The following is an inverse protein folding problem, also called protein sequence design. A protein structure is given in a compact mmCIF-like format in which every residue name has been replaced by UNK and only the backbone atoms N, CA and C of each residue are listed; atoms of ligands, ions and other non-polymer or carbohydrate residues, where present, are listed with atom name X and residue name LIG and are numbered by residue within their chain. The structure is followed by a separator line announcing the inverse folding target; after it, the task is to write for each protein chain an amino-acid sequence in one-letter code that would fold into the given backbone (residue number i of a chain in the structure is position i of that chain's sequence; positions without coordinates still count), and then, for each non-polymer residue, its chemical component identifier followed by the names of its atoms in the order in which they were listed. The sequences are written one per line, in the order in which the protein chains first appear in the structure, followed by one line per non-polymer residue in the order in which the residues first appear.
data_IF_860685279103
#
_entry.id   IF_860685279103
#
_cell.length_a   1.000
_cell.length_b   1.000
_cell.length_c   1.000
_cell.angle_alpha   90.00
_cell.angle_beta   90.00
_cell.angle_gamma   90.00
#
_symmetry.space_group_name_H-M   'P 1'
#
loop_
_entity.id
_entity.type
_entity.pdbx_description
1 polymer ?
#
# COMPACT_ATOMS: atom_id res chain seq x y z
N UNK A 1 31.62 -19.86 15.80
CA UNK A 1 31.31 -19.56 14.25
C UNK A 1 30.72 -20.58 13.61
N UNK A 2 28.95 -20.86 13.18
CA UNK A 2 28.57 -21.51 12.62
C UNK A 2 27.10 -21.03 12.89
N UNK A 3 26.11 -19.76 12.89
CA UNK A 3 24.84 -19.42 13.24
C UNK A 3 24.13 -18.60 11.92
N UNK A 4 25.16 -18.85 10.65
CA UNK A 4 24.88 -17.94 9.35
C UNK A 4 24.35 -18.62 8.46
N UNK A 5 23.69 -20.18 9.25
CA UNK A 5 22.38 -20.26 7.97
C UNK A 5 21.17 -19.36 8.88
N UNK A 6 21.36 -17.86 9.22
CA UNK A 6 19.94 -17.25 9.76
C UNK A 6 18.90 -17.12 8.60
N UNK A 7 18.20 -18.00 8.33
CA UNK A 7 16.82 -17.77 7.63
C UNK A 7 16.44 -16.37 7.36
N UNK A 8 16.55 -15.97 6.09
CA UNK A 8 16.24 -14.04 6.46
C UNK A 8 14.76 -14.22 6.78
N UNK A 9 14.92 -13.03 7.61
CA UNK A 9 13.64 -12.89 8.70
C UNK A 9 12.70 -12.80 8.11
N UNK A 10 11.51 -13.83 8.17
CA UNK A 10 9.99 -13.77 8.04
C UNK A 10 9.66 -12.28 7.83
N UNK A 11 10.19 -11.42 8.52
CA UNK A 11 9.36 -9.98 8.34
C UNK A 11 9.66 -9.45 6.93
N UNK A 12 10.58 -9.94 5.98
CA UNK A 12 11.02 -8.93 4.66
C UNK A 12 9.90 -10.20 4.02
N UNK A 13 9.81 -11.24 4.29
CA UNK A 13 9.08 -11.97 3.08
C UNK A 13 7.60 -11.18 3.33
N UNK A 14 6.70 -11.30 4.91
CA UNK A 14 6.11 -10.49 4.95
C UNK A 14 5.84 -9.09 4.23
N UNK A 15 6.97 -8.77 4.68
CA UNK A 15 6.88 -6.76 3.43
C UNK A 15 6.57 -7.06 2.74
N UNK A 16 7.22 -7.81 1.70
CA UNK A 16 6.86 -7.81 0.20
C UNK A 16 5.09 -8.29 -0.14
N UNK A 17 5.37 -9.25 0.49
CA UNK A 17 3.54 -9.61 0.19
C UNK A 17 2.48 -8.23 0.56
N UNK A 18 2.75 -7.44 1.70
CA UNK A 18 2.39 -6.04 1.87
C UNK A 18 2.50 -5.54 1.04
N UNK A 19 3.82 -5.26 0.42
CA UNK A 19 4.13 -4.57 -0.99
C UNK A 19 2.91 -4.89 -2.22
N UNK A 20 2.87 -5.81 -2.30
CA UNK A 20 2.09 -6.64 -3.33
C UNK A 20 1.13 -6.22 -3.37
N UNK A 21 0.57 -6.66 -1.94
CA UNK A 21 -1.15 -5.89 -1.86
C UNK A 21 -1.51 -4.67 -1.94
N UNK A 22 -0.98 -3.54 -1.74
CA UNK A 22 -0.26 -2.10 -2.01
C UNK A 22 -0.63 -1.64 -3.20
N UNK A 23 0.24 -2.20 -3.96
CA UNK A 23 0.43 -2.53 -5.67
C UNK A 23 -0.78 -2.24 -6.18
N UNK A 24 -1.56 -4.00 -5.88
CA UNK A 24 -2.91 -3.55 -6.03
C UNK A 24 -3.95 -2.60 -5.69
N UNK A 25 -4.19 -2.68 -4.40
CA UNK A 25 -5.15 -1.85 -3.47
C UNK A 25 -4.85 0.02 -4.21
N UNK A 26 -3.87 0.54 -4.02
CA UNK A 26 -3.43 1.53 -5.34
C UNK A 26 -4.01 1.73 -6.28
N UNK A 27 -3.73 0.79 -7.36
CA UNK A 27 -4.18 0.54 -8.65
C UNK A 27 -6.14 0.61 -8.44
N UNK A 28 -6.77 -0.04 -7.80
CA UNK A 28 -7.77 -0.41 -8.00
C UNK A 28 -8.58 1.11 -6.98
N UNK A 29 -7.94 1.81 -6.37
CA UNK A 29 -7.95 3.18 -6.02
C UNK A 29 -8.26 4.11 -7.10
N UNK A 30 -7.34 4.14 -8.26
CA UNK A 30 -7.25 5.31 -8.88
C UNK A 30 -7.58 4.26 -10.36
N UNK A 31 -8.58 3.51 -10.63
CA UNK A 31 -9.01 2.96 -11.56
C UNK A 31 -10.24 4.21 -12.26
N UNK A 32 -9.58 4.54 -12.99
CA UNK A 32 -10.61 5.90 -14.16
C UNK A 32 -9.92 5.53 -15.26
N UNK A 33 -10.45 5.46 -16.56
CA UNK A 33 -9.92 5.28 -17.76
C UNK A 33 -10.06 7.44 -18.11
N UNK A 34 -9.03 7.12 -18.72
CA UNK A 34 -8.89 8.87 -19.29
C UNK A 34 -9.96 9.09 -20.01
N UNK A 35 -10.82 8.18 -20.07
CA UNK A 35 -12.41 8.59 -21.23
C UNK A 35 -13.57 8.44 -20.14
N UNK A 36 -13.34 8.00 -18.71
CA UNK A 36 -14.83 8.09 -18.03
C UNK A 36 -15.35 9.50 -17.89
N UNK A 37 -16.31 9.31 -18.26
CA UNK A 37 -17.14 11.07 -18.01
C UNK A 37 -18.34 10.38 -16.54
N UNK A 38 -18.46 9.38 -16.40
CA UNK A 38 -19.16 8.88 -14.86
C UNK A 38 -18.38 8.36 -14.54
N UNK A 39 -17.50 8.96 -13.17
CA UNK A 39 -16.27 9.23 -12.16
C UNK A 39 -16.75 8.21 -10.91
N UNK A 40 -18.26 7.43 -11.24
CA UNK A 40 -18.92 6.90 -9.68
C UNK A 40 -19.38 5.82 -10.47
N UNK A 41 -18.87 4.23 -10.29
CA UNK A 41 -19.87 3.37 -10.24
C UNK A 41 -19.75 2.14 -8.45
N UNK A 42 -18.69 1.82 -9.42
CA UNK A 42 -18.11 0.65 -8.93
C UNK A 42 -16.51 1.05 -7.49
N UNK A 43 -16.33 2.04 -7.30
CA UNK A 43 -15.03 2.75 -6.51
C UNK A 43 -15.86 3.17 -4.80
N UNK A 44 -16.91 3.49 -5.64
CA UNK A 44 -17.49 4.22 -4.27
C UNK A 44 -18.33 2.91 -3.07
N UNK A 45 -18.60 2.03 -3.18
CA UNK A 45 -18.66 0.99 -2.74
C UNK A 45 -17.54 0.14 -2.07
N UNK A 46 -16.60 0.51 -2.60
CA UNK A 46 -15.11 0.08 -1.81
C UNK A 46 -14.02 0.68 -1.61
N UNK A 47 -14.80 2.20 -1.49
CA UNK A 47 -13.77 3.81 -1.56
C UNK A 47 -13.34 3.38 -0.36
N UNK A 48 -14.38 3.21 0.61
CA UNK A 48 -13.78 3.10 2.20
C UNK A 48 -13.03 1.79 2.93
N UNK A 49 -13.08 0.76 2.18
CA UNK A 49 -12.63 -0.34 2.34
C UNK A 49 -10.93 0.04 1.74
N UNK A 50 -10.82 0.65 0.42
CA UNK A 50 -9.77 0.79 -0.21
C UNK A 50 -8.81 1.61 0.46
N UNK A 51 -9.42 2.87 0.78
CA UNK A 51 -9.37 3.76 2.18
C UNK A 51 -8.10 3.11 3.28
N UNK A 52 -8.52 2.74 3.42
CA UNK A 52 -8.42 1.94 4.68
C UNK A 52 -7.30 1.54 4.48
N UNK A 53 -7.49 0.35 4.01
CA UNK A 53 -6.64 -1.05 3.29
C UNK A 53 -5.00 0.11 2.56
N UNK A 54 -5.36 0.74 2.30
CA UNK A 54 -4.18 1.84 1.60
C UNK A 54 -3.86 2.99 2.58
N UNK A 55 -4.17 3.40 3.29
CA UNK A 55 -4.06 4.58 4.77
C UNK A 55 -3.27 3.20 5.81
N UNK A 56 -4.13 2.03 5.79
CA UNK A 56 -3.53 1.26 7.17
C UNK A 56 -2.04 0.48 6.64
N UNK A 57 -1.77 0.55 5.29
CA UNK A 57 -0.44 0.16 5.06
C UNK A 57 0.28 1.19 4.49
N UNK A 58 -0.46 2.64 4.69
CA UNK A 58 1.10 3.46 4.49
C UNK A 58 1.63 4.04 5.97
N UNK A 59 0.72 3.85 7.21
CA UNK A 59 0.82 4.11 7.73
C UNK A 59 1.70 3.09 8.93
N UNK A 60 1.97 1.73 8.33
CA UNK A 60 2.73 0.51 9.23
C UNK A 60 3.89 1.32 8.64
N UNK A 61 4.70 1.90 7.74
CA UNK A 61 5.98 2.41 7.93
C UNK A 61 6.65 3.35 8.52
N UNK A 62 5.14 3.75 9.96
CA UNK A 62 5.75 4.95 10.41
C UNK A 62 5.21 3.93 12.24
N UNK A 63 4.73 2.98 12.28
CA UNK A 63 3.97 2.12 13.17
C UNK A 63 5.40 1.48 14.12
N UNK A 64 4.96 1.83 15.30
CA UNK A 64 6.32 1.58 15.85
C UNK A 64 6.04 0.33 17.47
N UNK A 65 4.77 0.16 17.14
CA UNK A 65 4.27 -1.14 17.90
C UNK A 65 4.86 -2.77 17.84
N UNK A 66 4.68 -3.51 19.24
CA UNK A 66 5.27 -4.57 19.04
C UNK A 66 5.68 -5.59 18.41
N UNK A 67 4.01 -5.45 18.29
CA UNK A 67 3.22 -6.63 16.93
C UNK A 67 3.21 -6.00 15.85
N UNK A 68 3.72 -5.18 15.53
CA UNK A 68 3.54 -4.83 14.16
C UNK A 68 4.83 -4.92 12.94
N UNK A 69 4.64 -5.09 11.59
CA UNK A 69 5.81 -4.71 11.31
C UNK A 69 5.91 -3.18 10.99
N UNK A 70 7.20 -2.64 10.68
CA UNK A 70 7.70 -1.69 10.32
C UNK A 70 8.34 -1.86 9.12
N UNK A 71 8.15 -1.75 8.02
CA UNK A 71 8.64 -1.72 6.59
C UNK A 71 9.41 -1.17 6.54
N UNK A 72 10.08 0.21 7.03
CA UNK A 72 11.00 1.10 7.48
C UNK A 72 12.10 0.40 7.40
N UNK A 73 12.05 -0.21 8.87
CA UNK A 73 12.77 -0.90 9.61
C UNK A 73 13.59 -2.32 9.07
N UNK A 74 12.44 -3.26 9.00
CA UNK A 74 12.65 -3.91 8.02
C UNK A 74 13.28 -4.18 6.71
N UNK A 75 13.53 -3.13 6.07
CA UNK A 75 14.24 -2.66 4.94
C UNK A 75 15.45 -2.01 4.90
N UNK A 76 16.09 -1.17 6.17
CA UNK A 76 17.19 -0.27 6.78
C UNK A 76 18.03 -1.30 6.92
N UNK A 77 17.78 -2.55 7.79
CA UNK A 77 18.79 -3.53 7.89
C UNK A 77 18.95 -4.51 7.23
N UNK A 78 18.14 -4.85 5.83
CA UNK A 78 18.21 -5.62 4.91
C UNK A 78 19.59 -5.20 3.59
N UNK A 79 20.13 -6.04 3.17
CA UNK A 79 20.93 -5.40 2.33
C UNK A 79 20.48 -5.53 0.76
N UNK A 80 19.96 -4.29 0.44
CA UNK A 80 19.02 -3.80 -0.59
C UNK A 80 19.58 -2.60 -1.33
N UNK A 81 19.49 -2.75 -2.64
CA UNK A 81 19.85 -0.86 -3.46
C UNK A 81 18.93 0.45 -3.14
N UNK A 82 17.71 0.16 -2.61
CA UNK A 82 16.71 1.43 -2.19
C UNK A 82 16.19 1.89 -1.65
N UNK A 83 17.25 1.91 -0.02
CA UNK A 83 17.47 2.65 0.88
C UNK A 83 17.06 3.88 0.76
N UNK A 84 17.80 5.00 -0.31
CA UNK A 84 17.63 6.39 -0.23
C UNK A 84 16.61 6.18 -0.88
N UNK A 85 15.71 6.11 -1.65
CA UNK A 85 14.21 6.15 -2.18
C UNK A 85 13.14 5.66 -1.43
N UNK A 86 13.63 4.57 -0.72
CA UNK A 86 12.86 4.24 0.43
C UNK A 86 12.79 5.38 1.64
N UNK A 87 13.86 6.07 1.83
CA UNK A 87 14.08 6.87 3.24
C UNK A 87 13.05 8.35 2.33
N UNK A 88 13.55 8.86 1.40
CA UNK A 88 12.81 9.93 0.61
C UNK A 88 11.19 9.80 0.30
N UNK A 89 10.37 8.85 0.45
CA UNK A 89 9.10 8.69 -0.04
C UNK A 89 8.57 8.38 1.86
N UNK A 90 9.01 7.67 2.17
CA UNK A 90 9.04 7.86 4.12
C UNK A 90 8.81 9.49 4.13
N UNK A 91 10.36 10.08 4.58
CA UNK A 91 9.70 11.35 4.61
C UNK A 91 8.91 12.36 3.82
N UNK A 92 8.42 11.70 3.00
CA UNK A 92 7.71 13.09 1.57
C UNK A 92 5.85 12.19 2.34
N UNK A 93 5.84 11.21 3.10
CA UNK A 93 4.43 10.68 3.54
C UNK A 93 4.64 11.02 5.02
N UNK A 94 6.00 11.68 5.47
CA UNK A 94 5.59 12.09 6.96
C UNK A 94 4.23 13.12 7.49
N UNK A 95 4.61 14.40 6.86
CA UNK A 95 3.69 15.12 6.47
C UNK A 95 1.94 14.80 6.86
N UNK A 96 1.45 13.67 6.28
CA UNK A 96 0.44 12.73 6.14
C UNK A 96 0.05 11.82 7.54
N UNK A 97 1.07 11.40 8.62
CA UNK A 97 1.09 10.67 9.30
C UNK A 97 0.00 10.79 10.16
N UNK A 98 -0.39 11.68 10.59
CA UNK A 98 -1.88 11.50 11.88
C UNK A 98 -2.99 11.66 11.01
N UNK A 99 -3.26 12.39 9.39
CA UNK A 99 -4.20 11.33 9.00
C UNK A 99 -4.18 10.32 8.56
N UNK A 100 -3.42 9.40 8.09
CA UNK A 100 -3.26 8.23 8.27
C UNK A 100 -3.85 7.32 9.52
N UNK A 101 -3.48 7.95 10.64
CA UNK A 101 -3.73 7.47 11.77
C UNK A 101 -5.29 7.32 11.88
N UNK A 102 -5.42 8.27 11.72
CA UNK A 102 -6.61 8.65 11.62
C UNK A 102 -8.20 8.26 11.16
N UNK A 103 -7.67 8.06 9.61
CA UNK A 103 -8.31 7.25 8.73
C UNK A 103 -8.30 5.66 8.77
N UNK A 104 -7.19 4.76 9.54
CA UNK A 104 -6.93 3.99 9.95
C UNK A 104 -7.85 3.20 10.65
N UNK A 105 -8.09 4.55 12.42
CA UNK A 105 -8.62 3.99 13.27
C UNK A 105 -10.16 3.85 13.57
N UNK A 106 -10.37 4.83 11.98
CA UNK A 106 -11.96 5.47 12.18
C UNK A 106 -13.13 4.41 11.04
N UNK A 107 -12.22 4.19 10.36
CA UNK A 107 -13.37 3.74 8.67
C UNK A 107 -13.54 2.30 9.68
N UNK A 108 -13.30 1.47 10.34
CA UNK A 108 -13.80 0.53 11.17
C UNK A 108 -15.33 0.82 11.89
N UNK A 109 -16.52 1.55 10.43
CA UNK A 109 -18.14 1.67 10.92
C UNK A 109 -18.18 2.13 12.54
N UNK A 110 -17.41 2.99 12.72
CA UNK A 110 -17.34 3.80 14.23
C UNK A 110 -18.63 4.76 14.40
N UNK A 111 -19.81 4.47 14.59
CA UNK A 111 -21.05 5.06 14.73
C UNK A 111 -20.29 6.78 15.32
N UNK A 112 -19.83 7.69 14.67
CA UNK A 112 -19.30 8.88 15.34
C UNK A 112 -21.10 9.75 15.11
N UNK A 113 -21.37 10.31 15.66
CA UNK A 113 -22.39 11.44 15.71
C UNK A 113 -21.87 13.23 15.37
N UNK A 114 -20.90 13.01 14.73
CA UNK A 114 -20.58 14.50 13.92
C UNK A 114 -19.64 14.31 13.20
N UNK A 115 -19.92 14.50 11.38
CA UNK A 115 -19.31 14.53 10.47
C UNK A 115 -17.58 15.34 10.52
N UNK A 116 -17.06 16.10 11.71
CA UNK A 116 -16.03 17.27 11.99
C UNK A 116 -14.89 16.26 12.22
N UNK A 117 -15.10 15.15 12.69
CA UNK A 117 -14.38 13.96 12.67
C UNK A 117 -13.49 13.52 11.46
N UNK A 118 -14.60 12.96 10.87
CA UNK A 118 -14.46 12.07 9.57
C UNK A 118 -13.42 13.45 8.76
N UNK A 119 -14.21 14.74 8.64
CA UNK A 119 -13.28 15.20 7.57
C UNK A 119 -11.99 15.41 7.88
N UNK A 120 -11.57 15.46 9.04
CA UNK A 120 -9.98 15.71 9.43
C UNK A 120 -9.15 14.43 9.12
N UNK A 121 -9.24 13.11 8.95
CA UNK A 121 -9.02 12.01 8.44
C UNK A 121 -9.00 11.98 6.65
N UNK A 122 -10.05 12.61 6.01
CA UNK A 122 -10.36 12.27 4.35
C UNK A 122 -9.94 14.12 3.95
N UNK A 123 -9.32 14.66 4.70
CA UNK A 123 -8.69 15.82 4.51
C UNK A 123 -7.06 15.86 3.24
N UNK A 124 -6.83 14.56 3.63
CA UNK A 124 -5.07 14.01 2.63
C UNK A 124 -6.24 13.92 1.03
N UNK A 125 -7.46 13.54 0.91
CA UNK A 125 -8.54 13.29 0.18
C UNK A 125 -9.16 15.08 -0.61
N UNK A 126 -8.80 16.06 -0.10
CA UNK A 126 -9.95 17.12 -0.54
C UNK A 126 -8.96 17.41 -2.28
N UNK A 127 -10.40 17.28 -2.74
CA UNK A 127 -9.57 16.94 -4.51
C UNK A 127 -9.72 18.16 -4.99
N UNK A 128 -9.88 19.38 -4.38
CA UNK A 128 -9.20 20.84 -5.17
C UNK A 128 -8.10 21.16 -4.33
N UNK A 129 -6.93 20.85 -3.28
CA UNK A 129 -6.19 20.77 -3.15
C UNK A 129 -4.59 20.60 -3.16
N UNK A 130 -3.80 21.69 -3.89
CA UNK A 130 -2.82 20.75 -3.96
C UNK A 130 -1.69 19.82 -3.19
N UNK A 131 -2.28 20.03 -1.69
CA UNK A 131 -1.57 18.99 -0.95
C UNK A 131 -2.14 17.33 -1.17
N UNK A 132 -3.67 17.25 -1.96
CA UNK A 132 -3.90 16.03 -2.05
C UNK A 132 -3.69 15.31 -3.54
N UNK A 133 -3.29 16.59 -4.56
CA UNK A 133 -2.28 16.18 -6.01
C UNK A 133 -1.04 15.59 -5.26
N UNK A 134 -0.52 16.19 -4.57
CA UNK A 134 1.48 15.79 -4.05
C UNK A 134 0.84 14.38 -3.22
N UNK A 135 -0.08 14.29 -2.62
CA UNK A 135 0.31 12.65 -1.83
C UNK A 135 -1.00 11.73 -3.08
N UNK A 136 -1.62 11.99 -4.08
CA UNK A 136 -1.47 11.02 -5.24
C UNK A 136 -0.39 10.45 -6.04
N UNK A 137 -0.05 11.76 -6.44
CA UNK A 137 1.64 10.96 -6.85
C UNK A 137 3.05 10.75 -5.97
N UNK A 138 2.93 10.69 -4.21
CA UNK A 138 3.56 10.10 -3.88
C UNK A 138 3.20 8.57 -3.61
N UNK A 139 1.86 8.72 -3.43
CA UNK A 139 1.18 6.57 -4.18
C UNK A 139 1.74 6.25 -5.09
N UNK A 140 1.71 6.71 -6.33
CA UNK A 140 2.46 6.95 -7.72
C UNK A 140 3.75 6.34 -7.49
N UNK A 141 4.50 7.13 -6.99
CA UNK A 141 5.77 7.04 -6.90
C UNK A 141 6.30 5.48 -5.89
N UNK A 142 5.87 5.28 -4.93
CA UNK A 142 5.78 4.27 -3.80
C UNK A 142 5.33 3.13 -5.03
N UNK A 143 4.16 3.05 -5.35
CA UNK A 143 4.00 1.57 -6.01
C UNK A 143 5.37 1.50 -7.21
N UNK A 144 6.23 2.33 -7.80
CA UNK A 144 6.89 2.29 -8.72
C UNK A 144 8.06 1.58 -8.11
N UNK A 145 8.41 2.37 -6.88
CA UNK A 145 9.39 1.86 -6.20
C UNK A 145 9.15 0.22 -5.49
N UNK A 146 8.14 0.14 -5.04
CA UNK A 146 7.76 -0.98 -4.49
C UNK A 146 7.51 -2.00 -5.76
N UNK A 147 7.72 -1.93 -6.45
CA UNK A 147 7.40 -2.91 -7.86
C UNK A 147 8.57 -3.40 -8.28
N UNK A 148 9.40 -2.41 -7.94
CA UNK A 148 11.09 -2.13 -8.21
C UNK A 148 11.67 -3.28 -7.03
N UNK A 149 11.55 -3.09 -5.80
CA UNK A 149 12.20 -3.86 -4.55
C UNK A 149 11.06 -5.38 -4.89
N UNK A 150 9.95 -5.47 -5.20
CA UNK A 150 9.92 -7.05 -5.16
C UNK A 150 10.11 -7.40 -6.19
N UNK A 151 10.30 -6.71 -8.09
CA UNK A 151 11.33 -7.87 -8.61
C UNK A 151 12.65 -8.11 -8.38
N UNK A 152 12.87 -7.30 -7.66
CA UNK A 152 14.14 -7.28 -7.36
C UNK A 152 14.42 -8.48 -6.07
N UNK A 153 13.62 -8.43 -5.17
CA UNK A 153 13.71 -9.74 -4.29
C UNK A 153 13.58 -10.60 -5.13
N UNK A 154 12.32 -11.23 -5.45
CA UNK A 154 12.09 -12.01 -6.26
C UNK A 154 13.80 -12.77 -7.32
N UNK A 155 14.66 -11.66 -7.65
CA UNK A 155 15.04 -12.33 -8.76
C UNK A 155 16.21 -12.64 -8.03
N UNK A 156 16.81 -11.89 -6.61
CA UNK A 156 17.94 -12.37 -5.56
C UNK A 156 17.60 -13.54 -5.21
N UNK A 157 16.62 -13.88 -5.11
CA UNK A 157 16.25 -15.67 -4.07
C UNK A 157 16.35 -16.37 -5.34
N UNK A 158 17.08 -17.47 -4.83
CA UNK A 158 16.92 -18.64 -5.50
C UNK A 158 15.87 -18.91 -5.47
N UNK A 159 14.99 -20.56 -6.00
CA UNK A 159 14.19 -21.39 -6.21
C UNK A 159 13.68 -22.28 -5.35
N UNK A 160 13.52 -21.66 -4.07
CA UNK A 160 13.34 -22.24 -2.49
C UNK A 160 12.20 -21.87 -1.99
N UNK A 161 12.27 -20.58 -2.34
CA UNK A 161 10.79 -20.24 -2.11
C UNK A 161 9.81 -20.55 -3.15
N UNK A 162 8.59 -20.48 -2.83
CA UNK A 162 8.08 -20.25 -4.17
C UNK A 162 7.60 -18.21 -4.80
N UNK A 163 8.17 -17.87 -5.29
CA UNK A 163 8.13 -16.93 -5.75
C UNK A 163 7.05 -16.76 -7.34
N UNK A 164 7.05 -17.56 -7.60
CA UNK A 164 6.41 -17.68 -9.30
C UNK A 164 5.30 -18.20 -8.66
N UNK A 165 4.93 -18.97 -7.74
CA UNK A 165 3.50 -19.36 -7.54
C UNK A 165 2.97 -17.68 -6.87
N UNK A 166 3.39 -17.02 -5.37
CA UNK A 166 3.29 -15.77 -5.50
C UNK A 166 2.69 -14.95 -6.42
N UNK A 167 3.79 -14.61 -7.00
CA UNK A 167 3.98 -13.71 -8.43
C UNK A 167 2.50 -14.36 -9.58
N UNK A 168 2.45 -15.72 -9.84
CA UNK A 168 1.06 -15.91 -10.36
C UNK A 168 0.00 -15.72 -9.87
N UNK A 169 -0.18 -15.59 -8.68
CA UNK A 169 -1.47 -15.69 -7.84
C UNK A 169 -1.55 -13.53 -8.05
N UNK A 170 -0.41 -12.87 -8.14
CA UNK A 170 -0.45 -11.36 -8.01
C UNK A 170 -0.45 -11.13 -9.48
N UNK A 171 -0.37 -11.41 -10.82
CA UNK A 171 -0.36 -11.16 -11.44
C UNK A 171 -1.60 -11.73 -11.82
N UNK A 172 -2.31 -13.04 -11.83
CA UNK A 172 -3.27 -13.56 -11.72
C UNK A 172 -4.85 -12.13 -11.02
N UNK A 173 -4.35 -11.69 -10.13
CA UNK A 173 -5.49 -10.78 -9.23
C UNK A 173 -5.44 -9.35 -10.61
N UNK A 174 -4.04 -9.45 -10.87
CA UNK A 174 -4.11 -7.73 -11.37
C UNK A 174 -4.62 -7.92 -13.27
N UNK A 175 -4.65 -9.46 -13.48
CA UNK A 175 -5.18 -9.74 -15.20
C UNK A 175 -6.80 -9.87 -14.97
N UNK A 176 -7.50 -10.60 -13.73
CA UNK A 176 -8.47 -10.81 -13.76
C UNK A 176 -9.42 -9.63 -14.16
N UNK A 177 -9.71 -9.46 -15.55
CA UNK A 177 -11.22 -8.49 -15.55
C UNK A 177 -11.80 -8.93 -14.71
N UNK A 178 -12.77 -7.31 -13.64
CA UNK A 178 -13.81 -7.43 -13.12
C UNK A 178 -15.06 -8.26 -14.23
N UNK A 179 -15.32 -9.45 -14.05
CA UNK A 179 -16.57 -10.13 -14.74
C UNK A 179 -17.40 -10.09 -13.73
N UNK A 180 -17.71 -8.53 -13.81
CA UNK A 180 -19.52 -8.32 -12.58
C UNK A 180 -20.02 -7.44 -14.12
N UNK A 181 -20.20 -7.78 -15.04
CA UNK A 181 -21.49 -7.70 -16.23
C UNK A 181 -22.38 -8.76 -16.03
N UNK A 182 -23.46 -9.00 -14.87
CA UNK A 182 -24.17 -10.00 -15.03
C UNK A 182 -25.24 -9.76 -15.95
N UNK A 183 -25.14 -10.54 -17.49
CA UNK A 183 -26.26 -10.09 -18.22
C UNK A 183 -27.28 -11.33 -17.91
N UNK A 184 -28.44 -11.07 -17.47
CA UNK A 184 -29.73 -11.61 -17.37
C UNK A 184 -30.59 -11.05 -16.60
#
# INVERSE_FOLDING_TARGET
MSDLESGLGEEVTISVERMMRFCCLERMLFECKRSDTKALPLHVTRFGTLLLKTASFLYSLFEDRPDSINLLLVWRDFDHPFGGELEQCATRLSPFKEELKLVRNRLGFHGSLSRSHERAGLGIFDVGSGRARDFACLLGDMRQLFLRMIVWYMKTRDSSLRPEEMWNEFVGELQTPSAAQGTA
#
